data_IF_535518733619
#
_entry.id   IF_535518733619
#
_cell.length_a   1.000
_cell.length_b   1.000
_cell.length_c   1.000
_cell.angle_alpha   90.00
_cell.angle_beta   90.00
_cell.angle_gamma   90.00
#
_symmetry.space_group_name_H-M   'P 1'
#
loop_
_entity.id
_entity.type
_entity.pdbx_description
1 polymer ?
#
# COMPACT_ATOMS: atom_id res chain seq x y z
N UNK A 1 -4.82 7.07 -5.12
CA UNK A 1 -4.33 5.50 -4.78
C UNK A 1 -5.97 4.46 -5.20
N UNK A 2 -6.03 3.57 -5.29
CA UNK A 2 -6.87 3.31 -5.26
C UNK A 2 -8.28 2.98 -4.42
N UNK A 3 -9.43 3.09 -5.05
CA UNK A 3 -10.49 3.71 -4.68
C UNK A 3 -11.01 2.89 -3.38
N UNK A 4 -10.32 1.63 -2.80
CA UNK A 4 -10.42 1.07 -1.83
C UNK A 4 -9.73 1.86 -0.94
N UNK A 5 -8.60 2.23 -0.83
CA UNK A 5 -7.41 2.50 -0.23
C UNK A 5 -7.79 3.80 0.34
N UNK A 6 -8.57 4.79 -0.97
CA UNK A 6 -8.99 6.01 -0.52
C UNK A 6 -10.34 5.87 0.76
N UNK A 7 -11.32 5.19 0.43
CA UNK A 7 -12.36 4.60 1.60
C UNK A 7 -11.54 4.52 2.80
N UNK A 8 -10.28 3.33 2.76
CA UNK A 8 -9.72 3.35 3.42
C UNK A 8 -8.94 4.35 4.71
N UNK A 9 -8.28 5.12 4.05
CA UNK A 9 -8.40 6.84 4.25
C UNK A 9 -9.06 7.24 4.53
N UNK A 10 -10.31 8.14 3.88
CA UNK A 10 -11.47 8.75 4.68
C UNK A 10 -12.04 8.21 5.66
N UNK A 11 -11.80 6.55 6.38
CA UNK A 11 -12.44 6.11 7.46
C UNK A 11 -11.46 6.67 8.64
N UNK A 12 -9.98 7.15 8.84
CA UNK A 12 -9.49 7.15 9.51
C UNK A 12 -9.38 8.55 10.25
N UNK A 13 -9.09 8.67 11.52
CA UNK A 13 -8.91 10.49 12.32
C UNK A 13 -8.35 11.36 11.73
N UNK A 14 -8.60 12.56 11.04
CA UNK A 14 -7.68 13.93 10.70
C UNK A 14 -6.21 13.61 11.34
N UNK A 15 -6.30 13.76 11.76
CA UNK A 15 -4.66 13.43 12.83
C UNK A 15 -3.72 12.17 12.29
N UNK A 16 -4.55 11.14 12.21
CA UNK A 16 -3.96 10.01 11.99
C UNK A 16 -3.19 10.50 10.34
N UNK A 17 -4.51 10.61 9.49
CA UNK A 17 -4.64 10.77 7.92
C UNK A 17 -3.06 11.45 7.75
N UNK A 18 -2.70 12.98 8.57
CA UNK A 18 -1.45 13.58 8.35
C UNK A 18 0.05 12.85 8.82
N UNK A 19 -0.32 11.89 9.53
CA UNK A 19 1.16 10.75 9.44
C UNK A 19 0.88 10.14 9.06
N UNK A 20 -0.06 9.24 8.19
CA UNK A 20 -0.29 8.64 7.01
C UNK A 20 0.23 8.94 5.96
N UNK A 21 0.47 10.30 5.01
CA UNK A 21 0.38 10.70 4.47
C UNK A 21 1.69 11.10 4.17
N UNK A 22 2.56 11.34 5.49
CA UNK A 22 3.83 12.11 5.80
C UNK A 22 4.74 10.77 5.55
N UNK A 23 4.14 10.37 6.02
CA UNK A 23 4.64 8.31 5.54
C UNK A 23 4.83 8.00 4.82
N UNK A 24 3.56 7.68 3.97
CA UNK A 24 3.71 8.03 2.15
C UNK A 24 4.80 8.34 1.58
N UNK A 25 4.59 9.73 1.57
CA UNK A 25 5.10 11.06 0.94
C UNK A 25 7.44 10.56 1.11
N UNK A 26 7.27 10.19 2.52
CA UNK A 26 8.54 9.94 2.92
C UNK A 26 9.41 8.66 2.35
N UNK A 27 8.22 7.51 2.22
CA UNK A 27 8.65 6.38 1.17
C UNK A 27 8.99 6.23 -0.31
N UNK A 28 7.33 7.14 -0.48
CA UNK A 28 8.18 7.72 -1.99
C UNK A 28 8.96 7.78 -2.80
N UNK A 29 9.68 8.77 -2.38
CA UNK A 29 11.41 9.34 -2.27
C UNK A 29 12.23 7.94 -2.81
N UNK A 30 12.04 6.69 -2.14
CA UNK A 30 12.64 5.65 -2.66
C UNK A 30 11.77 4.51 -2.03
N UNK A 31 10.96 4.22 -2.47
CA UNK A 31 9.87 2.95 -2.35
C UNK A 31 10.61 1.23 -2.66
N UNK A 32 11.63 1.34 -2.93
CA UNK A 32 12.24 -0.07 -3.38
C UNK A 32 12.75 -0.95 -1.98
N UNK A 33 13.41 -1.68 -1.74
CA UNK A 33 13.73 -2.51 -0.41
C UNK A 33 15.00 -1.87 0.13
N UNK A 34 15.27 -2.04 1.16
CA UNK A 34 16.99 -1.93 1.45
C UNK A 34 17.73 -2.54 0.27
N UNK A 35 18.96 -2.13 0.14
CA UNK A 35 19.59 -0.77 0.67
C UNK A 35 19.21 0.33 -0.22
N UNK A 36 18.43 0.07 -1.13
CA UNK A 36 18.03 1.05 -2.13
C UNK A 36 16.55 1.94 -1.74
N UNK A 37 16.23 1.64 -0.67
CA UNK A 37 15.48 2.62 -0.30
C UNK A 37 14.42 1.87 1.15
N UNK A 38 13.09 2.49 1.59
CA UNK A 38 12.58 2.42 2.42
C UNK A 38 11.52 1.18 2.63
N UNK A 39 11.44 0.30 1.47
CA UNK A 39 10.00 -0.58 1.40
C UNK A 39 10.63 -1.66 2.10
N UNK A 40 9.63 -2.34 2.69
CA UNK A 40 9.02 -3.84 3.19
C UNK A 40 8.37 -4.84 2.42
N UNK A 41 9.35 -5.77 1.97
CA UNK A 41 8.90 -6.13 0.93
C UNK A 41 7.77 -7.64 1.76
N UNK A 42 6.79 -7.68 0.70
CA UNK A 42 5.80 -8.45 1.03
C UNK A 42 5.89 -10.14 0.34
N UNK A 43 5.78 -11.06 1.08
CA UNK A 43 6.22 -12.44 0.30
C UNK A 43 4.82 -12.94 0.84
N UNK A 44 5.00 -14.84 0.71
CA UNK A 44 3.96 -15.83 1.09
C UNK A 44 3.27 -14.67 2.63
N UNK A 45 2.29 -15.33 2.73
CA UNK A 45 1.57 -14.32 4.20
C UNK A 45 -0.06 -15.08 4.37
N UNK A 46 0.43 -16.26 4.98
CA UNK A 46 -0.81 -16.51 5.62
C UNK A 46 -1.86 -17.36 4.11
N UNK A 47 -1.22 -18.00 3.12
CA UNK A 47 -1.84 -18.50 2.21
C UNK A 47 -1.43 -17.64 0.87
N UNK A 48 -1.53 -16.19 1.03
CA UNK A 48 -1.64 -15.44 -0.04
C UNK A 48 -0.39 -15.09 -0.79
N UNK A 49 -0.26 -15.62 -1.49
CA UNK A 49 1.24 -14.65 -2.37
C UNK A 49 1.14 -13.16 -2.80
N UNK A 50 1.83 -12.54 -1.51
CA UNK A 50 1.68 -11.35 -2.33
C UNK A 50 3.31 -10.30 -2.29
N UNK A 51 4.55 -11.63 -3.08
CA UNK A 51 5.48 -10.87 -3.68
C UNK A 51 4.83 -10.03 -4.76
N UNK A 52 5.84 -9.18 -4.69
CA UNK A 52 5.63 -7.49 -5.59
C UNK A 52 5.35 -6.37 -4.61
N UNK A 53 4.38 -6.34 -3.74
CA UNK A 53 3.99 -6.17 -2.90
C UNK A 53 4.96 -5.57 -1.28
N UNK A 54 4.68 -4.35 -0.93
CA UNK A 54 5.59 -3.97 -0.12
C UNK A 54 4.67 -3.12 1.54
N UNK A 55 5.10 -2.83 2.46
CA UNK A 55 4.16 -2.60 3.20
C UNK A 55 5.12 -1.07 4.15
N UNK A 56 4.01 -0.43 4.49
CA UNK A 56 4.80 0.63 5.63
C UNK A 56 3.92 0.58 6.85
N UNK A 57 5.04 0.55 7.84
CA UNK A 57 4.37 0.00 9.79
C UNK A 57 4.41 1.51 10.45
N UNK A 58 2.95 2.01 10.46
CA UNK A 58 3.23 3.32 11.97
C UNK A 58 2.74 2.44 12.83
N UNK A 59 3.68 2.40 14.27
CA UNK A 59 3.51 1.65 14.91
C UNK A 59 2.69 2.25 15.93
N UNK A 60 3.41 3.62 16.04
CA UNK A 60 2.62 4.69 17.83
C UNK A 60 0.80 4.88 17.17
N UNK A 61 0.63 4.61 15.96
CA UNK A 61 -1.12 4.87 15.55
C UNK A 61 -1.24 3.68 14.86
N UNK A 62 -0.34 2.59 15.23
CA UNK A 62 -1.51 1.08 14.92
C UNK A 62 -1.82 0.91 13.13
N UNK A 63 -1.06 1.81 12.37
CA UNK A 63 -1.74 1.72 10.89
C UNK A 63 -0.09 0.84 10.07
N UNK A 64 -1.25 0.37 9.23
CA UNK A 64 -0.37 0.03 7.78
C UNK A 64 -0.83 0.51 6.89
N UNK A 65 0.03 0.53 5.53
CA UNK A 65 -0.16 0.90 4.36
C UNK A 65 0.82 0.02 3.35
N UNK A 66 -0.10 -1.15 3.08
CA UNK A 66 0.03 -1.86 1.37
C UNK A 66 -0.03 -0.93 0.27
N UNK A 67 1.45 -0.79 -0.65
CA UNK A 67 1.66 -1.02 -1.85
C UNK A 67 2.69 -1.69 -3.18
N UNK A 68 2.03 -1.28 -4.02
CA UNK A 68 2.75 -2.00 -5.36
C UNK A 68 3.62 -0.94 -5.96
N UNK A 69 4.65 -1.33 -7.09
CA UNK A 69 5.22 -0.32 -7.78
C UNK A 69 5.26 -0.84 -9.48
N UNK A 70 5.25 0.94 -10.12
CA UNK A 70 5.17 0.54 -11.37
C UNK A 70 6.63 0.84 -11.65
N UNK A 71 7.51 0.35 -12.19
CA UNK A 71 9.18 0.71 -11.71
C UNK A 71 9.85 1.96 -12.99
N UNK A 72 8.85 1.29 -14.75
CA UNK A 72 8.65 2.23 -15.24
C UNK A 72 8.25 3.72 -15.48
N UNK A 73 7.02 3.60 -15.19
CA UNK A 73 6.55 4.91 -14.47
C UNK A 73 6.90 5.96 -13.02
N UNK A 74 7.63 4.74 -12.54
CA UNK A 74 7.78 5.82 -10.98
C UNK A 74 6.78 5.71 -10.32
N UNK A 75 5.91 5.25 -10.38
CA UNK A 75 4.54 5.33 -9.58
C UNK A 75 4.50 4.09 -8.82
N UNK A 76 3.72 4.45 -7.47
CA UNK A 76 3.80 3.95 -6.00
C UNK A 76 1.87 3.84 -5.96
N UNK A 77 1.53 2.82 -6.07
CA UNK A 77 0.21 2.20 -6.24
C UNK A 77 0.37 2.06 -4.54
N UNK A 78 -0.72 2.68 -3.68
CA UNK A 78 -1.53 2.61 -2.65
C UNK A 78 -2.37 2.02 -2.62
N UNK A 79 -2.71 0.75 -2.45
CA UNK A 79 -3.66 -0.25 -2.38
C UNK A 79 -4.24 -0.79 -0.66
N UNK A 80 -3.93 -0.72 0.18
CA UNK A 80 -4.81 -0.76 1.30
C UNK A 80 -4.25 -0.17 2.31
N UNK A 81 -5.45 0.52 3.14
CA UNK A 81 -4.38 1.40 4.52
C UNK A 81 -5.63 0.87 5.78
N UNK A 82 -5.25 0.35 6.96
CA UNK A 82 -5.87 -0.72 7.77
C UNK A 82 -4.93 -0.60 8.65
N UNK A 83 -5.93 -0.95 10.23
CA UNK A 83 -5.58 -1.04 11.38
C UNK A 83 -4.39 -1.59 11.59
N UNK A 84 -3.90 -2.25 12.29
CA UNK A 84 -2.69 -3.37 12.78
C UNK A 84 -2.81 -4.84 12.73
N UNK A 85 -3.49 -5.30 12.36
CA UNK A 85 -4.33 -6.66 12.00
C UNK A 85 -3.27 -7.17 11.01
N UNK A 86 -2.51 -7.55 11.09
CA UNK A 86 -1.42 -8.48 9.80
C UNK A 86 -2.12 -9.13 9.18
N UNK A 87 -3.12 -10.08 9.33
CA UNK A 87 -3.65 -11.34 9.00
C UNK A 87 -4.70 -10.72 8.07
N UNK A 88 -5.85 -9.52 8.51
CA UNK A 88 -6.89 -8.78 7.71
C UNK A 88 -5.99 -7.91 6.73
N UNK A 89 -5.14 -7.32 7.15
CA UNK A 89 -4.32 -5.97 6.31
C UNK A 89 -3.77 -6.98 4.68
N UNK A 90 -3.55 -8.66 5.26
CA UNK A 90 -2.86 -8.96 3.87
C UNK A 90 -4.37 -9.58 3.09
N UNK A 91 -5.16 -9.95 4.09
CA UNK A 91 -6.19 -10.58 3.21
C UNK A 91 -7.21 -9.99 2.37
N UNK A 92 -7.00 -8.30 2.59
CA UNK A 92 -7.49 -6.87 1.72
C UNK A 92 -6.66 -6.77 0.66
N UNK A 93 -5.56 -6.80 0.84
CA UNK A 93 -4.40 -6.83 -0.41
C UNK A 93 -4.53 -8.11 -1.34
N UNK A 94 -4.81 -9.39 -0.47
CA UNK A 94 -5.24 -10.74 -1.97
C UNK A 94 -6.32 -10.43 -1.95
N UNK A 95 -7.53 -10.17 -1.43
CA UNK A 95 -8.99 -9.60 -2.56
C UNK A 95 -8.62 -8.65 -3.21
N UNK A 96 -7.67 -7.68 -3.11
CA UNK A 96 -7.48 -6.68 -4.21
C UNK A 96 -6.29 -7.08 -5.71
N UNK A 97 -5.45 -7.91 -5.36
CA UNK A 97 -5.26 -8.39 -6.26
C UNK A 97 -5.84 -9.77 -6.87
N UNK A 98 -7.05 -10.40 -6.27
CA UNK A 98 -7.83 -11.74 -7.21
C UNK A 98 -8.54 -10.62 -7.69
N UNK A 99 -9.16 -9.16 -7.86
CA UNK A 99 -9.82 -8.37 -8.75
C UNK A 99 -8.92 -7.81 -9.33
N UNK A 100 -8.08 -7.33 -9.01
CA UNK A 100 -7.40 -6.47 -10.12
C UNK A 100 -6.40 -7.10 -11.18
N UNK A 101 -5.57 -8.71 -10.43
CA UNK A 101 -4.61 -9.41 -11.07
C UNK A 101 -3.29 -8.83 -10.98
N UNK A 102 -3.05 -9.12 -12.05
CA UNK A 102 -1.39 -8.23 -12.48
C UNK A 102 -1.35 -6.57 -12.74
N UNK A 103 -2.61 -6.20 -13.54
CA UNK A 103 -3.05 -4.84 -13.64
C UNK A 103 -2.65 -3.98 -12.22
N UNK A 104 -2.66 -4.87 -10.87
CA UNK A 104 -2.20 -4.06 -9.81
C UNK A 104 -0.87 -3.10 -9.98
N UNK A 105 -0.02 -4.37 -10.46
CA UNK A 105 1.43 -3.29 -10.76
C UNK A 105 1.73 -2.47 -12.65
N UNK A 106 0.29 -2.15 -13.06
CA UNK A 106 0.23 -0.96 -13.74
C UNK A 106 -0.04 0.49 -12.93
N UNK A 107 -0.16 1.08 -14.08
CA UNK A 107 -0.73 2.88 -13.67
C UNK A 107 -1.87 3.15 -13.74
N UNK A 108 -2.66 1.84 -13.33
CA UNK A 108 -4.44 2.24 -13.50
C UNK A 108 -5.11 2.89 -12.68
N UNK A 109 -4.50 3.26 -11.28
CA UNK A 109 -4.89 4.32 -10.23
C UNK A 109 -5.12 5.54 -10.77
N UNK A 110 -4.06 5.96 -11.60
CA UNK A 110 -4.07 7.22 -11.95
C UNK A 110 -5.36 8.02 -13.00
N UNK A 111 -6.16 7.16 -13.42
CA UNK A 111 -7.11 7.24 -14.38
C UNK A 111 -8.12 7.83 -14.34
N UNK A 112 -8.61 8.13 -12.46
CA UNK A 112 -9.93 8.72 -12.30
C UNK A 112 -9.45 9.80 -11.46
N UNK A 113 -9.06 10.88 -11.71
CA UNK A 113 -9.03 12.83 -11.49
C UNK A 113 -9.92 12.78 -12.83
N UNK A 114 -11.37 12.76 -13.28
CA UNK A 114 -12.36 13.43 -14.27
C UNK A 114 -12.72 14.32 -13.23
#
# INVERSE_FOLDING_TARGET
MSKEAEKDFDSIDGSVRKQVLAGILKVSRAPLPAPNGYGKPLGNKGGNNLTGFFKIKYRDIGIRVVYTLVIDKKTMNIVVISERDDQYCYDLAAKLYEKYGDKIFDDIFKEFNL
#
